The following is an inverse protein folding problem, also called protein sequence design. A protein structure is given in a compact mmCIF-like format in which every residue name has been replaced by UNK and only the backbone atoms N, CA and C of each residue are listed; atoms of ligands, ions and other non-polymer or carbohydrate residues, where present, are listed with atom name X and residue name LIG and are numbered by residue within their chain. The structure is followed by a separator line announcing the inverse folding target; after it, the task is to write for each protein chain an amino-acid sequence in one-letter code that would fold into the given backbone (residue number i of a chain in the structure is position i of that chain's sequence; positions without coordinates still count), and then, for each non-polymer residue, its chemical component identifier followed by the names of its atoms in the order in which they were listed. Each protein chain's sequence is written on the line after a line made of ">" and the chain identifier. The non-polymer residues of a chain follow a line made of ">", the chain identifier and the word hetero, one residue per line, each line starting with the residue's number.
data_IF_681949917127
#
_entry.id   IF_681949917127
#
_cell.length_a   1.000
_cell.length_b   1.000
_cell.length_c   1.000
_cell.angle_alpha   90.00
_cell.angle_beta   90.00
_cell.angle_gamma   90.00
#
_symmetry.space_group_name_H-M   'P 1'
#
loop_
_entity.id
_entity.type
_entity.pdbx_description
1 polymer ?
#
# COMPACT_ATOMS: atom_id res chain seq x y z
N UNK A 1 21.46 -44.07 7.89
CA UNK A 1 19.85 -44.11 8.11
C UNK A 1 19.62 -43.51 7.37
N UNK A 2 18.60 -43.31 6.95
CA UNK A 2 17.69 -42.13 5.81
C UNK A 2 16.66 -41.76 7.25
N UNK A 3 16.16 -40.62 7.38
CA UNK A 3 15.40 -40.32 8.20
C UNK A 3 13.61 -40.92 7.69
N UNK A 4 13.07 -41.24 8.46
CA UNK A 4 11.66 -41.46 8.03
C UNK A 4 11.19 -40.19 7.51
N UNK A 5 10.46 -40.82 6.02
CA UNK A 5 9.55 -39.85 5.30
C UNK A 5 8.39 -39.95 5.89
N UNK A 6 8.07 -38.77 6.68
CA UNK A 6 7.07 -38.07 7.16
C UNK A 6 6.26 -37.70 6.70
N UNK A 7 5.19 -38.17 5.79
CA UNK A 7 4.05 -38.22 4.96
C UNK A 7 3.15 -37.06 5.80
N UNK A 8 2.64 -36.07 5.35
CA UNK A 8 1.69 -35.16 5.83
C UNK A 8 0.76 -35.57 6.05
N UNK A 9 -0.02 -35.82 7.48
CA UNK A 9 -1.39 -36.36 7.55
C UNK A 9 -2.35 -36.24 6.28
N UNK A 10 -3.26 -37.37 5.66
CA UNK A 10 -3.92 -37.44 4.59
C UNK A 10 -5.63 -36.01 5.61
N UNK A 11 -5.19 -35.42 6.13
CA UNK A 11 -6.52 -34.60 6.60
C UNK A 11 -6.60 -33.47 6.03
N UNK A 12 -7.52 -33.42 5.26
CA UNK A 12 -7.93 -31.68 4.42
C UNK A 12 -7.37 -30.74 5.56
N UNK A 13 -6.85 -29.75 5.42
CA UNK A 13 -6.74 -28.52 6.28
C UNK A 13 -8.23 -27.94 6.72
N UNK A 14 -8.52 -27.69 7.12
CA UNK A 14 -9.95 -27.08 8.37
C UNK A 14 -9.91 -25.88 7.95
N UNK A 15 -10.77 -25.12 7.24
CA UNK A 15 -11.26 -23.89 7.02
C UNK A 15 -10.57 -23.07 8.12
N UNK A 16 -10.80 -23.47 9.60
CA UNK A 16 -10.53 -22.49 10.88
C UNK A 16 -9.20 -22.55 10.61
N UNK A 17 -8.31 -23.78 10.24
CA UNK A 17 -6.44 -23.64 10.93
C UNK A 17 -6.53 -22.56 9.48
N UNK A 18 -6.77 -21.94 8.57
CA UNK A 18 -6.60 -21.20 7.58
C UNK A 18 -6.62 -19.76 7.94
N UNK A 19 -8.10 -19.75 8.56
CA UNK A 19 -8.60 -18.13 9.35
C UNK A 19 -7.29 -18.28 10.85
N UNK A 20 -7.07 -18.99 11.15
CA UNK A 20 -6.35 -19.00 12.19
C UNK A 20 -4.98 -18.50 11.92
N UNK A 21 -4.48 -19.17 11.04
CA UNK A 21 -2.67 -18.60 10.24
C UNK A 21 -3.09 -16.93 9.61
N UNK A 22 -4.26 -16.88 9.20
CA UNK A 22 -4.58 -15.73 8.73
C UNK A 22 -4.19 -14.61 9.55
N UNK A 23 -5.12 -14.60 10.63
CA UNK A 23 -5.54 -13.48 11.62
C UNK A 23 -4.01 -13.03 12.04
N UNK A 24 -3.07 -13.36 12.61
CA UNK A 24 -2.18 -12.45 12.93
C UNK A 24 -1.67 -11.59 11.60
N UNK A 25 -1.52 -12.19 10.40
CA UNK A 25 -0.75 -11.62 9.57
C UNK A 25 -1.98 -10.40 8.94
N UNK A 26 -3.19 -10.35 9.01
CA UNK A 26 -4.47 -9.62 8.72
C UNK A 26 -4.06 -8.36 9.72
N UNK A 27 -3.99 -8.88 10.98
CA UNK A 27 -3.73 -7.52 12.03
C UNK A 27 -2.69 -6.84 12.14
N UNK A 28 -1.87 -7.37 11.67
CA UNK A 28 -0.97 -6.16 11.42
C UNK A 28 -1.24 -5.34 9.76
N UNK A 29 -1.76 -5.51 9.19
CA UNK A 29 -2.55 -5.08 7.76
C UNK A 29 -3.90 -4.30 8.10
N UNK A 30 -4.37 -4.81 9.12
CA UNK A 30 -5.41 -3.75 9.66
C UNK A 30 -4.93 -2.93 10.59
N UNK A 31 -4.37 -2.88 11.25
CA UNK A 31 -3.22 -1.79 11.85
C UNK A 31 -2.78 -0.63 11.15
N UNK A 32 -2.38 -1.27 9.75
CA UNK A 32 -1.90 0.16 9.15
C UNK A 32 -3.05 0.99 7.87
N UNK A 33 -3.79 0.56 7.88
CA UNK A 33 -4.94 0.65 7.63
C UNK A 33 -5.87 1.66 8.06
N UNK A 34 -5.82 1.38 9.48
CA UNK A 34 -6.26 2.62 10.01
C UNK A 34 -6.13 3.94 10.29
N UNK A 35 -4.56 4.20 9.70
CA UNK A 35 -4.33 5.66 9.72
C UNK A 35 -4.99 6.25 9.07
N UNK A 36 -5.57 5.59 7.77
CA UNK A 36 -6.06 6.16 7.08
C UNK A 36 -7.18 7.17 7.21
N UNK A 37 -8.33 6.27 7.49
CA UNK A 37 -9.01 6.47 8.60
C UNK A 37 -9.73 7.70 9.80
N UNK A 38 -8.51 7.69 10.43
CA UNK A 38 -8.14 8.24 11.53
C UNK A 38 -7.12 9.81 11.12
N UNK A 39 -6.52 9.92 10.14
CA UNK A 39 -5.97 11.18 10.01
C UNK A 39 -6.87 12.26 8.78
N UNK A 40 -7.71 11.45 8.09
CA UNK A 40 -9.37 11.92 7.24
C UNK A 40 -9.95 12.59 8.21
N UNK A 41 -10.24 11.67 9.09
CA UNK A 41 -11.24 12.28 10.19
C UNK A 41 -11.20 13.09 11.31
N UNK A 42 -9.47 13.09 11.91
CA UNK A 42 -9.02 14.85 11.95
C UNK A 42 -8.84 15.89 10.91
N UNK A 43 -8.75 15.85 10.05
CA UNK A 43 -9.01 16.99 9.27
C UNK A 43 -9.61 17.13 8.22
N UNK A 44 -11.08 16.18 8.58
CA UNK A 44 -12.60 16.56 8.08
C UNK A 44 -13.36 17.73 9.10
N UNK A 45 -12.75 17.63 10.41
CA UNK A 45 -13.39 18.24 11.93
C UNK A 45 -12.52 19.92 11.80
N UNK A 46 -10.94 19.65 11.00
CA UNK A 46 -10.42 21.58 10.75
C UNK A 46 -11.63 22.24 9.72
N UNK A 47 -11.41 23.55 9.92
CA UNK A 47 -11.84 24.14 8.72
C UNK A 47 -11.63 24.30 7.69
N UNK A 48 -12.47 24.45 6.47
CA UNK A 48 -11.92 24.07 4.76
C UNK A 48 -12.18 22.71 4.79
N UNK A 49 -12.81 22.13 5.27
CA UNK A 49 -12.61 20.58 5.14
C UNK A 49 -12.73 20.00 3.60
N UNK A 50 -13.24 20.48 3.00
CA UNK A 50 -13.23 19.87 1.09
C UNK A 50 -11.49 20.08 1.10
N UNK A 51 -11.05 21.28 1.38
CA UNK A 51 -9.96 21.70 0.46
C UNK A 51 -8.74 21.04 1.20
N UNK A 52 -8.96 21.12 2.37
CA UNK A 52 -7.97 20.15 3.30
C UNK A 52 -7.47 18.69 3.25
N UNK A 53 -8.92 18.21 3.09
CA UNK A 53 -9.22 16.42 2.37
C UNK A 53 -8.46 16.29 0.81
N UNK A 54 -8.79 17.70 0.39
CA UNK A 54 -8.28 17.37 -1.13
C UNK A 54 -6.67 17.58 -1.03
N UNK A 55 -6.36 18.75 -0.20
CA UNK A 55 -4.92 18.58 -0.60
C UNK A 55 -4.04 18.09 0.12
N UNK A 56 -4.53 17.22 1.48
CA UNK A 56 -3.87 16.13 1.59
C UNK A 56 -3.95 14.71 0.69
N UNK A 57 -4.97 14.37 0.34
CA UNK A 57 -5.13 13.39 -0.56
C UNK A 57 -3.86 13.43 -2.00
N UNK A 58 -3.70 14.62 -2.40
CA UNK A 58 -2.59 15.15 -3.50
C UNK A 58 -1.71 15.28 -3.04
N UNK A 59 -1.36 15.75 -1.97
CA UNK A 59 0.16 15.17 -1.62
C UNK A 59 0.74 14.54 -0.74
N UNK A 60 -0.35 13.34 -0.31
CA UNK A 60 -0.04 12.35 -0.01
C UNK A 60 0.41 11.29 -1.38
N UNK A 61 -0.83 11.16 -2.71
CA UNK A 61 -0.49 10.86 -3.76
C UNK A 61 0.73 10.55 -4.20
N UNK A 62 1.30 12.09 -4.39
CA UNK A 62 2.66 12.87 -5.09
C UNK A 62 3.95 12.06 -4.25
N UNK A 63 3.62 12.07 -3.00
CA UNK A 63 5.24 11.49 -1.55
C UNK A 63 4.58 9.86 -2.18
N UNK A 64 3.71 9.31 -2.20
CA UNK A 64 3.78 7.93 -2.40
C UNK A 64 3.75 7.65 -3.65
N UNK A 65 4.24 8.37 -4.92
CA UNK A 65 4.67 8.15 -6.05
C UNK A 65 6.33 7.72 -5.65
N UNK A 66 6.87 9.09 -4.84
CA UNK A 66 8.43 9.26 -5.16
C UNK A 66 9.18 7.64 -4.12
N UNK A 67 8.24 7.61 -3.41
CA UNK A 67 8.44 6.44 -2.15
C UNK A 67 8.61 5.04 -2.90
N UNK A 68 7.67 4.89 -3.93
CA UNK A 68 7.78 3.61 -4.71
C UNK A 68 8.78 2.81 -5.20
N UNK A 69 10.36 3.47 -5.45
CA UNK A 69 11.24 2.27 -5.97
C UNK A 69 11.77 2.19 -4.28
N UNK A 70 11.53 2.65 -3.19
CA UNK A 70 12.22 2.60 -1.79
C UNK A 70 11.59 1.34 -1.06
N UNK A 71 10.50 1.24 -1.35
CA UNK A 71 9.47 -0.02 -0.74
C UNK A 71 10.16 -1.32 -0.82
N UNK A 72 10.91 -1.66 -1.79
CA UNK A 72 11.40 -3.40 -1.82
C UNK A 72 12.78 -3.21 -1.08
N UNK A 73 13.07 -1.96 -0.30
CA UNK A 73 14.64 -2.03 0.38
C UNK A 73 14.88 -2.96 1.72
N UNK A 74 13.25 -3.50 2.15
CA UNK A 74 12.93 -4.42 3.32
C UNK A 74 13.31 -5.75 2.57
N UNK A 75 12.49 -6.18 1.49
CA UNK A 75 12.61 -7.29 0.83
C UNK A 75 14.59 -7.31 0.26
N UNK A 76 15.49 -6.76 -0.50
CA UNK A 76 16.95 -6.48 -0.59
C UNK A 76 17.35 -6.58 0.70
N UNK A 77 17.27 -5.77 1.69
CA UNK A 77 18.00 -6.22 3.53
C UNK A 77 17.72 -7.64 4.04
N UNK A 78 16.58 -8.19 3.99
CA UNK A 78 16.34 -9.61 3.68
C UNK A 78 17.13 -10.22 2.78
N UNK A 79 16.96 -10.13 1.75
CA UNK A 79 17.65 -11.41 1.36
C UNK A 79 19.34 -10.79 0.85
N UNK A 80 20.00 -9.79 0.80
CA UNK A 80 20.84 -9.60 0.50
C UNK A 80 21.97 -9.49 1.20
N UNK A 81 21.73 -9.21 3.07
CA UNK A 81 22.52 -9.09 3.93
C UNK A 81 22.68 -10.17 4.25
N UNK A 82 24.16 -10.32 4.12
CA UNK A 82 24.48 -12.02 5.10
C UNK A 82 25.49 -11.86 5.81
N UNK A 83 26.58 -10.63 5.72
CA UNK A 83 27.90 -10.55 6.25
C UNK A 83 28.25 -9.68 6.64
N UNK A 84 29.28 -8.71 7.31
CA UNK A 84 29.64 -7.53 7.18
C UNK A 84 29.45 -6.49 5.86
N UNK A 85 29.81 -7.41 4.93
CA UNK A 85 30.46 -6.77 3.75
C UNK A 85 29.18 -6.40 3.06
N UNK A 86 28.15 -7.61 2.83
CA UNK A 86 26.89 -7.47 2.23
C UNK A 86 26.53 -5.95 3.07
N UNK A 87 26.13 -6.18 4.28
CA UNK A 87 25.58 -5.25 5.13
C UNK A 87 26.23 -3.91 4.77
N UNK A 88 27.39 -3.61 4.78
CA UNK A 88 28.00 -2.04 4.59
C UNK A 88 27.86 -1.72 2.88
N UNK A 89 27.86 -2.80 2.43
CA UNK A 89 27.59 -2.19 0.45
C UNK A 89 25.95 -2.23 0.48
N UNK A 90 24.74 -2.76 0.82
CA UNK A 90 23.39 -2.43 0.74
C UNK A 90 23.19 -1.14 1.53
N UNK A 91 23.75 -0.97 2.49
CA UNK A 91 23.93 0.08 3.19
C UNK A 91 23.78 1.32 2.51
N UNK A 92 25.02 1.25 1.85
CA UNK A 92 25.58 2.32 0.99
C UNK A 92 24.74 2.58 -0.11
N UNK A 93 24.21 1.56 -0.96
CA UNK A 93 23.22 1.66 -1.73
C UNK A 93 22.08 2.21 -0.98
N UNK A 94 21.05 1.84 0.22
CA UNK A 94 19.87 2.41 0.58
C UNK A 94 20.61 3.93 1.16
N UNK A 95 21.39 4.39 1.74
CA UNK A 95 21.81 6.06 1.84
C UNK A 95 21.27 6.63 0.36
N UNK A 96 22.30 6.02 -0.75
CA UNK A 96 21.65 6.55 -1.46
C UNK A 96 21.00 7.52 -2.88
N UNK A 97 19.92 5.76 -2.32
CA UNK A 97 18.54 6.07 -2.74
C UNK A 97 17.77 7.00 -1.42
N UNK A 98 18.02 6.69 -0.93
CA UNK A 98 17.50 7.94 0.18
C UNK A 98 17.95 9.20 -0.21
N UNK A 99 18.59 9.42 -0.04
CA UNK A 99 19.11 11.20 -0.74
C UNK A 99 18.75 11.34 -1.92
N UNK A 100 18.73 10.31 -2.84
CA UNK A 100 18.13 10.50 -4.52
C UNK A 100 16.66 10.48 -4.14
N UNK A 101 16.16 9.68 -3.50
CA UNK A 101 14.37 10.37 -3.69
C UNK A 101 13.88 11.59 -2.73
N UNK A 102 14.89 11.94 -1.68
CA UNK A 102 14.66 13.25 -1.13
C UNK A 102 15.04 14.36 -2.18
N UNK A 103 15.97 14.56 -2.77
CA UNK A 103 16.52 15.36 -3.87
C UNK A 103 15.43 15.32 -5.24
N UNK A 104 14.42 14.25 -5.15
CA UNK A 104 13.31 14.77 -6.31
C UNK A 104 12.24 15.00 -5.90
N UNK A 105 12.09 14.35 -4.17
CA UNK A 105 11.35 15.38 -3.39
C UNK A 105 11.64 17.33 -3.26
N UNK A 106 12.68 17.38 -3.28
CA UNK A 106 13.11 18.89 -3.12
C UNK A 106 12.76 19.52 -4.56
N UNK A 107 13.10 19.29 -5.67
CA UNK A 107 13.32 19.45 -6.75
C UNK A 107 11.56 19.39 -7.76
N UNK A 108 10.94 18.56 -6.75
CA UNK A 108 9.24 18.51 -7.26
C UNK A 108 8.47 20.02 -6.43
N UNK A 109 9.38 20.13 -5.07
CA UNK A 109 8.24 21.22 -4.33
C UNK A 109 9.32 22.34 -4.82
N UNK A 110 9.87 22.82 -5.71
CA UNK A 110 10.82 23.73 -6.38
C UNK A 110 9.37 24.75 -6.75
N UNK A 111 9.15 26.15 -6.64
CA UNK A 111 7.96 26.51 -7.60
C UNK A 111 7.72 26.41 -8.74
N UNK A 112 8.73 26.37 -9.37
CA UNK A 112 8.59 26.40 -11.12
C UNK A 112 8.14 24.71 -11.61
N UNK A 113 8.33 23.66 -10.81
CA UNK A 113 8.20 22.50 -11.03
C UNK A 113 7.08 22.09 -10.34
N UNK A 114 6.46 22.88 -9.07
CA UNK A 114 5.39 22.64 -8.77
C UNK A 114 4.46 22.78 -8.97
N UNK A 115 4.28 24.55 -9.21
CA UNK A 115 3.19 24.79 -10.32
C UNK A 115 3.11 24.05 -11.69
N UNK A 116 3.94 23.94 -12.91
CA UNK A 116 3.85 22.88 -13.50
C UNK A 116 2.47 21.44 -13.38
N UNK A 117 3.40 20.99 -12.25
CA UNK A 117 2.76 19.38 -11.95
C UNK A 117 1.54 19.97 -11.55
N UNK A 118 0.82 21.00 -10.39
CA UNK A 118 -0.25 21.47 -10.21
C UNK A 118 -1.00 21.61 -10.76
N UNK A 119 -0.65 22.87 -11.20
CA UNK A 119 -1.43 23.80 -11.93
C UNK A 119 -1.72 22.92 -13.61
N UNK A 120 -0.60 22.61 -14.89
CA UNK A 120 -0.61 22.89 -15.90
C UNK A 120 -0.71 20.89 -15.94
N UNK A 121 -0.22 20.14 -15.26
CA UNK A 121 -0.55 18.92 -15.73
C UNK A 121 -1.58 18.69 -14.82
N UNK A 122 -2.00 18.91 -13.59
CA UNK A 122 -3.31 18.18 -12.75
C UNK A 122 -4.00 19.05 -12.82
N UNK A 123 -4.36 20.30 -13.00
CA UNK A 123 -5.35 21.34 -13.17
C UNK A 123 -6.02 21.57 -11.60
N UNK A 124 -5.05 21.68 -11.22
CA UNK A 124 -5.85 21.91 -9.92
C UNK A 124 -6.32 23.37 -9.32
N UNK A 125 -7.14 23.79 -8.81
CA UNK A 125 -7.57 24.91 -8.45
C UNK A 125 -6.35 25.80 -7.97
N UNK A 126 -6.42 27.08 -7.58
CA UNK A 126 -5.32 27.64 -6.96
C UNK A 126 -5.31 27.51 -5.68
N UNK A 127 -6.23 27.82 -4.82
CA UNK A 127 -6.53 27.18 -3.64
C UNK A 127 -6.19 26.03 -3.12
N UNK A 128 -6.59 25.06 -3.43
CA UNK A 128 -6.28 23.61 -3.17
C UNK A 128 -4.38 23.41 -3.48
N UNK A 129 -3.76 24.09 -4.55
CA UNK A 129 -1.93 23.83 -4.76
C UNK A 129 -1.84 24.63 -4.08
N UNK A 130 -2.25 25.59 -3.21
CA UNK A 130 -1.40 26.31 -2.15
C UNK A 130 -1.39 25.20 -1.01
N UNK A 131 -2.65 24.91 -0.70
CA UNK A 131 -2.42 24.24 0.70
C UNK A 131 -1.48 22.73 -0.09
N UNK A 132 -1.69 22.04 -0.93
CA UNK A 132 -0.64 20.37 -1.38
C UNK A 132 0.62 21.48 -1.32
N UNK A 133 0.95 22.20 -1.73
CA UNK A 133 2.32 23.00 -1.76
C UNK A 133 3.04 22.70 -0.13
N UNK A 134 2.44 23.07 1.01
CA UNK A 134 2.58 23.46 2.06
C UNK A 134 2.95 21.78 2.31
N UNK A 135 2.02 21.21 2.38
CA UNK A 135 1.53 19.63 2.99
C UNK A 135 2.57 18.88 2.48
N UNK A 136 3.12 19.06 0.87
CA UNK A 136 3.62 18.34 0.05
C UNK A 136 5.51 18.62 0.91
N UNK A 137 5.81 20.05 0.85
CA UNK A 137 7.02 20.61 1.59
C UNK A 137 7.08 19.73 2.85
N UNK A 138 6.35 19.85 3.85
CA UNK A 138 6.43 19.03 5.02
C UNK A 138 6.81 17.42 4.95
N UNK A 139 6.04 16.70 3.77
CA UNK A 139 6.30 15.26 3.53
C UNK A 139 7.85 15.26 2.86
N UNK A 140 8.73 15.99 2.94
CA UNK A 140 9.94 15.77 1.99
C UNK A 140 10.82 14.92 2.23
N UNK A 141 11.36 14.38 4.13
CA UNK A 141 11.55 13.64 4.45
C UNK A 141 11.19 12.23 4.77
N UNK A 142 9.59 12.28 4.45
CA UNK A 142 8.66 10.85 4.51
C UNK A 142 9.17 9.86 3.73
N UNK A 143 9.88 9.93 2.10
CA UNK A 143 9.88 8.80 1.71
C UNK A 143 11.65 8.14 2.44
N UNK A 144 12.43 8.96 2.23
CA UNK A 144 13.71 9.03 3.01
C UNK A 144 13.57 7.90 3.86
N UNK A 145 12.81 8.45 5.06
CA UNK A 145 12.74 8.03 6.28
C UNK A 145 12.16 6.37 6.45
N UNK A 146 10.99 6.21 5.25
CA UNK A 146 10.60 4.92 4.88
C UNK A 146 11.46 4.08 4.25
N UNK A 147 12.66 4.45 3.41
CA UNK A 147 13.18 3.70 3.23
C UNK A 147 14.34 3.39 4.04
N UNK A 148 15.11 4.60 5.07
CA UNK A 148 15.76 3.72 6.21
C UNK A 148 14.75 2.83 7.42
N UNK A 149 14.22 2.81 7.44
CA UNK A 149 12.92 1.94 8.11
C UNK A 149 12.67 0.70 7.73
N UNK A 150 12.95 0.44 6.29
CA UNK A 150 12.87 -0.97 5.53
C UNK A 150 13.85 -1.17 5.73
N UNK A 151 14.86 -0.52 5.48
CA UNK A 151 16.03 -1.09 5.60
C UNK A 151 16.39 -2.00 6.94
N UNK A 152 16.36 -1.29 7.64
CA UNK A 152 16.60 -2.11 9.49
C UNK A 152 15.44 -3.22 9.75
N UNK A 153 14.32 -2.71 9.23
CA UNK A 153 13.32 -3.66 9.57
C UNK A 153 13.86 -5.16 8.54
N UNK A 154 13.68 -5.49 7.30
CA UNK A 154 14.54 -6.10 6.54
C UNK A 154 15.55 -7.05 7.49
N UNK A 155 16.47 -6.35 7.88
CA UNK A 155 17.96 -7.26 8.99
C UNK A 155 16.95 -7.67 9.96
N UNK A 156 15.77 -7.41 10.68
CA UNK A 156 15.25 -7.76 11.84
C UNK A 156 14.24 -9.21 11.00
N UNK A 157 13.52 -8.54 9.87
CA UNK A 157 13.20 -9.86 9.70
C UNK A 157 13.60 -11.18 9.62
N UNK A 158 15.01 -10.86 8.65
CA UNK A 158 15.74 -12.02 8.72
C UNK A 158 16.88 -12.81 9.58
N UNK A 159 16.56 -12.10 10.79
CA UNK A 159 17.42 -12.53 12.16
C UNK A 159 15.83 -13.49 12.84
N UNK A 160 14.51 -13.55 12.36
CA UNK A 160 13.70 -13.94 12.86
C UNK A 160 12.57 -12.62 14.06
N UNK A 161 13.24 -11.81 14.02
CA UNK A 161 12.47 -10.72 15.47
C UNK A 161 11.37 -9.98 14.71
N UNK A 162 10.60 -10.67 13.87
CA UNK A 162 9.27 -10.17 13.19
C UNK A 162 8.43 -9.50 13.94
N UNK A 163 8.59 -9.73 15.29
CA UNK A 163 7.30 -9.08 16.72
C UNK A 163 7.73 -7.50 16.60
N UNK A 164 9.32 -7.27 16.56
CA UNK A 164 9.97 -6.26 16.69
C UNK A 164 9.46 -5.18 15.52
N UNK A 165 8.90 -5.29 14.43
CA UNK A 165 8.67 -4.68 13.41
C UNK A 165 7.16 -4.34 13.69
N UNK A 166 6.68 -5.19 14.04
CA UNK A 166 5.25 -4.50 15.12
C UNK A 166 4.87 -3.59 15.72
N UNK A 167 6.44 -4.14 16.73
CA UNK A 167 6.41 -2.44 17.69
C UNK A 167 6.77 -1.68 17.27
N UNK A 168 7.35 -1.47 15.98
CA UNK A 168 8.10 -0.24 15.06
C UNK A 168 5.98 0.64 14.90
N UNK A 169 5.61 -0.56 14.22
CA UNK A 169 4.19 -0.01 13.36
C UNK A 169 3.00 0.88 14.80
N UNK A 170 3.06 0.03 16.22
CA UNK A 170 2.36 0.69 17.84
C UNK A 170 3.50 1.95 17.74
N UNK A 171 4.74 2.47 17.38
CA UNK A 171 5.47 3.51 18.28
C UNK A 171 4.64 4.26 17.01
N UNK A 172 4.78 4.06 15.67
CA UNK A 172 4.34 4.95 14.57
C UNK A 172 2.98 5.45 14.73
N UNK A 173 1.95 4.27 15.07
CA UNK A 173 0.44 4.86 15.33
C UNK A 173 0.29 5.79 16.35
N UNK A 174 0.98 5.42 17.70
CA UNK A 174 0.96 6.18 18.66
C UNK A 174 1.60 7.65 18.37
N UNK A 175 2.79 7.85 17.82
CA UNK A 175 3.56 9.29 17.67
C UNK A 175 2.25 10.05 16.85
N UNK A 176 2.38 9.15 15.33
CA UNK A 176 1.13 10.04 14.74
C UNK A 176 -0.38 10.58 15.33
N UNK A 177 -0.96 9.57 16.01
CA UNK A 177 -1.99 9.76 16.79
C UNK A 177 -1.77 11.22 18.05
N UNK A 178 -0.96 11.15 18.77
CA UNK A 178 -0.82 11.74 19.69
C UNK A 178 -0.23 13.47 18.74
N UNK A 179 0.87 13.30 18.07
CA UNK A 179 0.85 14.85 16.97
C UNK A 179 -0.31 14.91 16.34
N UNK A 180 -1.39 14.24 15.70
CA UNK A 180 -2.42 15.23 14.69
C UNK A 180 -3.16 15.29 16.21
N UNK A 181 -3.89 14.56 17.24
CA UNK A 181 -4.55 15.32 18.19
C UNK A 181 -3.80 16.42 18.66
N UNK A 182 -2.59 16.73 19.28
CA UNK A 182 -2.11 17.72 19.92
C UNK A 182 -2.00 19.43 18.35
N UNK A 183 -1.56 18.73 17.41
CA UNK A 183 -1.55 20.05 16.39
C UNK A 183 -3.15 20.59 16.51
N UNK A 184 -4.13 19.73 15.91
CA UNK A 184 -5.88 20.14 15.87
C UNK A 184 -6.47 20.67 17.08
N UNK A 185 -5.72 20.30 18.65
CA UNK A 185 -6.44 20.75 19.62
C UNK A 185 -5.47 22.51 20.14
N UNK A 186 -4.44 22.31 20.12
CA UNK A 186 -3.05 23.77 20.07
C UNK A 186 -2.73 24.90 19.05
N UNK A 187 -3.26 24.23 17.51
CA UNK A 187 -2.87 25.46 16.60
C UNK A 187 -3.73 25.39 15.89
N UNK A 188 -3.94 26.58 14.50
CA UNK A 188 -4.85 26.90 13.74
C UNK A 188 -4.22 26.43 12.49
N UNK A 189 -3.19 25.72 12.27
CA UNK A 189 -2.76 25.63 10.82
C UNK A 189 -3.72 24.55 10.21
N UNK A 190 -3.40 24.71 8.78
CA UNK A 190 -4.48 23.86 7.86
C UNK A 190 -4.00 22.68 8.43
N UNK A 191 -5.61 21.77 8.36
CA UNK A 191 -5.98 20.74 8.65
C UNK A 191 -4.81 19.38 7.23
N UNK A 192 -4.58 19.79 6.38
CA UNK A 192 -3.36 19.02 5.36
C UNK A 192 -2.10 18.93 5.82
N UNK A 193 -1.86 20.57 6.22
CA UNK A 193 -0.51 20.33 7.20
C UNK A 193 -0.31 19.48 8.38
N UNK A 194 -1.64 19.55 9.45
CA UNK A 194 -1.95 18.39 10.12
C UNK A 194 -1.38 16.88 10.14
N UNK A 195 -2.33 16.96 8.85
CA UNK A 195 -1.83 15.10 8.34
C UNK A 195 -0.64 14.94 7.51
N UNK A 196 0.07 15.82 7.22
CA UNK A 196 1.24 15.73 6.54
C UNK A 196 2.68 15.36 8.13
N UNK A 197 2.28 16.45 8.91
CA UNK A 197 3.31 16.45 10.19
C UNK A 197 3.09 15.14 10.93
N UNK A 198 1.38 14.34 10.83
CA UNK A 198 1.67 13.40 11.80
C UNK A 198 1.62 12.18 10.73
N UNK A 199 1.89 11.96 9.53
CA UNK A 199 2.32 10.91 8.95
C UNK A 199 3.93 11.33 8.72
N UNK A 200 4.78 12.01 8.68
CA UNK A 200 6.05 12.13 9.13
C UNK A 200 6.76 12.32 9.99
N UNK A 201 6.34 12.53 11.60
CA UNK A 201 6.82 12.02 12.76
C UNK A 201 6.51 10.83 13.06
N UNK A 202 4.89 10.05 12.89
CA UNK A 202 5.12 8.60 12.57
C UNK A 202 5.83 7.83 12.62
N UNK A 203 6.74 7.92 11.19
CA UNK A 203 7.08 7.23 10.04
C UNK A 203 8.65 7.54 10.75
N UNK A 204 8.87 8.78 10.82
CA UNK A 204 10.41 9.50 11.77
C UNK A 204 11.06 7.97 13.09
N UNK A 205 9.84 8.95 13.95
CA UNK A 205 9.47 7.92 15.34
C UNK A 205 9.40 6.13 14.39
N UNK A 206 9.21 5.62 14.18
CA UNK A 206 9.52 4.43 13.64
C UNK A 206 10.94 3.86 13.14
N UNK A 207 10.78 4.95 12.54
CA UNK A 207 12.44 4.55 11.56
C UNK A 207 13.49 4.67 13.20
N UNK A 208 13.39 5.55 14.01
CA UNK A 208 14.23 5.77 14.96
C UNK A 208 13.85 4.27 16.03
N UNK A 209 12.76 3.89 15.84
CA UNK A 209 12.65 2.63 17.00
C UNK A 209 12.94 1.63 15.92
N UNK A 210 12.78 1.43 14.96
CA UNK A 210 13.51 0.77 14.31
C UNK A 210 15.29 -0.10 14.05
N UNK A 211 15.73 1.15 13.76
CA UNK A 211 17.25 1.25 14.47
C UNK A 211 17.71 0.95 15.34
N UNK A 212 17.17 1.22 16.56
CA UNK A 212 17.48 1.19 18.18
C UNK A 212 17.30 -0.34 18.46
N UNK A 213 15.85 -1.21 17.71
CA UNK A 213 15.66 -2.47 18.30
C UNK A 213 17.09 -2.95 17.26
N UNK A 214 17.13 -3.07 16.11
CA UNK A 214 18.15 -3.33 15.44
C UNK A 214 19.50 -3.10 15.86
N UNK A 215 19.81 -2.26 16.85
CA UNK A 215 21.41 -2.16 17.40
C UNK A 215 22.41 -3.70 17.23
N UNK A 216 21.71 -4.78 17.89
CA UNK A 216 22.02 -6.01 18.62
C UNK A 216 22.62 -6.54 17.43
N UNK A 217 21.67 -6.48 15.93
CA UNK A 217 21.87 -7.27 14.89
C UNK A 217 22.60 -6.85 14.34
N UNK A 218 22.60 -5.19 13.94
CA UNK A 218 24.19 -4.51 13.56
C UNK A 218 25.06 -4.67 14.20
N UNK A 219 25.01 -4.59 15.14
CA UNK A 219 26.69 -4.98 15.86
C UNK A 219 27.13 -6.02 15.84
N UNK A 220 26.08 -7.36 15.70
CA UNK A 220 26.90 -8.81 15.09
C UNK A 220 27.54 -8.80 14.14
N UNK A 221 26.67 -7.94 13.17
CA UNK A 221 27.09 -7.93 11.76
C UNK A 221 28.07 -7.40 11.27
N UNK A 222 28.66 -6.17 11.98
CA UNK A 222 29.92 -5.50 11.96
C UNK A 222 31.02 -6.04 12.53
N UNK A 223 30.74 -7.12 13.67
CA UNK A 223 31.68 -7.96 14.55
C UNK A 223 32.35 -9.35 13.73
N UNK A 224 31.75 -9.24 13.10
CA UNK A 224 31.95 -10.22 11.95
C UNK A 224 33.03 -9.90 11.00
N UNK A 225 34.22 -10.94 11.19
CA UNK A 225 35.39 -10.93 10.53
C UNK A 225 35.19 -11.02 8.88
N UNK A 226 35.38 -10.35 8.26
CA UNK A 226 35.95 -10.10 6.78
C UNK A 226 36.27 -11.17 6.41
N UNK A 227 35.52 -12.42 5.61
CA UNK A 227 36.03 -13.59 4.83
C UNK A 227 36.06 -13.07 3.54
N UNK A 228 37.42 -13.16 3.08
CA UNK A 228 38.01 -12.69 1.41
C UNK A 228 37.51 -13.97 0.80
N UNK A 229 37.52 -14.77 1.17
CA UNK A 229 36.52 -16.31 0.42
C UNK A 229 34.67 -15.77 0.20
N UNK A 230 34.45 -14.66 0.92
CA UNK A 230 32.88 -14.60 0.75
C UNK A 230 32.67 -13.62 -0.62
N UNK A 231 31.40 -14.28 -1.84
CA UNK A 231 31.42 -13.51 -3.01
C UNK A 231 30.82 -11.89 -2.47
N UNK A 232 31.86 -11.39 -2.95
CA UNK A 232 31.85 -9.70 -2.52
C UNK A 232 30.33 -8.79 -3.49
N UNK A 233 29.50 -8.47 -2.63
CA UNK A 233 28.30 -7.88 -3.03
C UNK A 233 28.81 -6.64 -3.85
N UNK A 234 28.97 -6.48 -5.35
CA UNK A 234 29.17 -4.85 -6.02
C UNK A 234 27.73 -4.12 -5.86
N UNK A 235 27.80 -3.10 -6.56
CA UNK A 235 26.81 -2.15 -6.44
C UNK A 235 25.71 -2.42 -7.79
N UNK A 236 26.98 -2.62 -8.79
CA UNK A 236 26.13 -3.17 -9.61
C UNK A 236 25.13 -4.42 -9.69
N UNK A 237 25.75 -5.44 -8.53
CA UNK A 237 24.73 -6.81 -8.16
C UNK A 237 23.46 -6.36 -7.55
N UNK A 238 23.50 -5.19 -6.62
CA UNK A 238 22.13 -4.76 -5.84
C UNK A 238 21.49 -4.32 -6.96
N UNK A 239 21.76 -3.38 -7.80
CA UNK A 239 20.71 -2.68 -8.62
C UNK A 239 20.21 -3.33 -9.41
N UNK A 240 21.30 -4.46 -9.97
CA UNK A 240 20.83 -5.15 -10.81
C UNK A 240 19.24 -6.76 -10.21
N UNK A 241 19.52 -6.58 -9.22
CA UNK A 241 18.93 -6.79 -8.03
C UNK A 241 17.34 -6.63 -7.87
N UNK A 242 17.08 -5.18 -7.67
CA UNK A 242 16.84 -3.99 -7.32
C UNK A 242 16.25 -3.37 -8.20
N UNK A 243 16.38 -3.45 -9.45
CA UNK A 243 15.44 -2.76 -10.38
C UNK A 243 14.61 -3.09 -10.81
N UNK A 244 14.19 -4.93 -10.96
CA UNK A 244 13.06 -5.50 -11.52
C UNK A 244 11.78 -5.05 -10.44
N UNK A 245 12.22 -5.12 -9.11
CA UNK A 245 11.55 -4.77 -7.75
C UNK A 245 11.26 -3.86 -7.59
N UNK A 246 11.91 -2.79 -8.11
CA UNK A 246 11.88 -1.24 -7.64
C UNK A 246 10.55 -0.67 -9.09
N UNK A 247 10.68 -1.49 -10.14
CA UNK A 247 9.90 -1.08 -11.67
C UNK A 247 8.59 -1.57 -11.14
N UNK A 248 8.42 -3.11 -10.59
CA UNK A 248 7.04 -3.78 -9.81
C UNK A 248 6.37 -2.43 -9.50
N UNK A 249 7.00 -1.82 -8.16
CA UNK A 249 6.60 -1.70 -6.87
C UNK A 249 5.99 -0.06 -7.65
N UNK A 250 7.47 0.90 -8.65
CA UNK A 250 6.17 2.05 -9.49
C UNK A 250 5.34 1.82 -9.66
N UNK A 251 5.24 0.39 -11.06
CA UNK A 251 3.62 0.20 -11.48
C UNK A 251 2.58 0.46 -11.06
N UNK A 252 2.71 -0.50 -9.72
CA UNK A 252 1.25 -0.72 -9.20
C UNK A 252 1.15 0.95 -8.01
N UNK A 253 2.42 1.97 -7.54
CA UNK A 253 1.65 2.73 -6.82
C UNK A 253 1.58 4.22 -7.97
N UNK A 254 1.83 3.87 -8.99
CA UNK A 254 1.28 5.31 -10.25
C UNK A 254 -0.33 5.21 -10.00
N UNK A 255 -0.48 4.49 -10.12
CA UNK A 255 -2.39 4.47 -10.06
C UNK A 255 -2.85 5.35 -8.90
N UNK A 256 -2.39 5.49 -7.70
CA UNK A 256 -2.84 7.27 -6.53
C UNK A 256 -2.83 8.13 -7.51
N UNK A 257 -1.25 8.60 -8.02
CA UNK A 257 -1.06 10.29 -9.02
C UNK A 257 -2.02 9.96 -10.29
N UNK A 258 -2.12 8.80 -10.65
CA UNK A 258 -2.93 8.67 -11.71
C UNK A 258 -4.48 9.02 -11.39
N UNK A 259 -5.01 8.31 -10.78
CA UNK A 259 -6.38 8.93 -10.39
C UNK A 259 -6.40 10.54 -10.06
N UNK A 260 -5.72 11.07 -8.98
CA UNK A 260 -5.48 11.91 -9.09
C UNK A 260 -5.75 13.05 -9.71
N UNK A 261 -4.73 12.89 -10.43
CA UNK A 261 -4.24 13.18 -12.18
C UNK A 261 -6.09 14.02 -12.86
N UNK A 262 -6.73 12.29 -13.15
CA UNK A 262 -8.19 12.92 -14.13
C UNK A 262 -8.63 13.38 -13.26
N UNK A 263 -8.99 12.70 -11.33
CA UNK A 263 -10.09 13.06 -10.52
C UNK A 263 -9.89 15.25 -10.56
N UNK A 264 -8.94 15.91 -10.70
CA UNK A 264 -8.62 17.30 -10.59
C UNK A 264 -8.79 17.59 -12.24
N UNK A 265 -8.81 17.02 -13.21
CA UNK A 265 -9.26 17.46 -14.20
C UNK A 265 -10.56 16.86 -14.81
N UNK A 266 -11.71 16.74 -13.65
CA UNK A 266 -12.88 15.91 -13.54
C UNK A 266 -14.04 17.24 -13.51
N UNK A 267 -15.42 17.13 -13.51
CA UNK A 267 -16.36 17.59 -12.88
C UNK A 267 -16.48 17.40 -11.56
N UNK A 268 -16.66 18.25 -10.64
CA UNK A 268 -16.80 18.30 -9.42
C UNK A 268 -15.15 17.92 -8.52
N UNK A 269 -14.26 18.67 -9.01
CA UNK A 269 -12.67 18.03 -8.81
C UNK A 269 -12.49 18.04 -7.07
N UNK A 270 -12.94 19.50 -6.65
CA UNK A 270 -12.15 19.39 -4.95
C UNK A 270 -13.08 18.37 -4.50
N UNK A 271 -14.63 17.94 -4.31
CA UNK A 271 -15.35 17.22 -3.73
C UNK A 271 -14.65 15.82 -3.92
N UNK A 272 -14.54 15.06 -5.40
CA UNK A 272 -14.06 14.15 -6.09
C UNK A 272 -12.44 13.85 -4.88
N UNK A 273 -11.69 14.89 -5.08
CA UNK A 273 -9.97 14.99 -4.24
C UNK A 273 -10.61 14.84 -2.96
N UNK A 274 -11.54 15.29 -2.32
CA UNK A 274 -11.82 15.31 -0.82
C UNK A 274 -12.46 13.94 -0.57
N UNK A 275 -13.25 13.60 -0.74
CA UNK A 275 -14.03 12.12 -1.07
C UNK A 275 -13.39 10.92 -0.80
N UNK A 276 -12.45 10.97 -2.02
CA UNK A 276 -11.38 10.05 -2.75
C UNK A 276 -10.86 9.18 -1.68
N UNK A 277 -9.38 9.64 -0.15
CA UNK A 277 -9.17 9.66 1.02
C UNK A 277 -9.66 9.07 1.56
N UNK A 278 -11.22 9.39 2.13
CA UNK A 278 -11.90 9.25 3.34
C UNK A 278 -12.49 7.28 2.71
N UNK A 279 -13.44 7.50 1.23
CA UNK A 279 -13.38 6.87 0.80
C UNK A 279 -12.80 5.40 0.56
N UNK A 280 -11.50 5.59 0.53
CA UNK A 280 -10.51 4.62 -0.06
C UNK A 280 -9.65 3.57 1.41
N UNK A 281 -9.57 4.80 2.54
CA UNK A 281 -9.41 4.67 3.54
C UNK A 281 -10.46 3.85 4.10
N UNK A 282 -11.73 4.00 4.16
CA UNK A 282 -12.58 2.65 4.82
C UNK A 282 -12.63 1.35 4.12
N UNK A 283 -12.24 1.59 2.32
CA UNK A 283 -12.50 0.32 1.70
C UNK A 283 -11.06 -0.11 2.22
N UNK A 284 -9.95 0.27 2.50
CA UNK A 284 -8.73 -0.71 2.64
C UNK A 284 -8.93 -0.86 3.78
N UNK A 285 -9.70 -0.87 4.80
CA UNK A 285 -9.81 -1.42 5.89
C UNK A 285 -10.13 -2.88 5.77
N UNK A 286 -11.72 -3.35 5.08
CA UNK A 286 -11.82 -4.11 4.52
C UNK A 286 -11.22 -5.50 3.70
N UNK A 287 -10.23 -4.62 3.16
CA UNK A 287 -9.66 -5.18 1.52
C UNK A 287 -7.91 -5.84 2.41
N UNK A 288 -7.91 -4.93 3.45
CA UNK A 288 -6.53 -5.57 3.88
C UNK A 288 -6.02 -6.70 4.86
N UNK A 289 -7.21 -7.21 4.90
CA UNK A 289 -7.04 -8.36 4.98
C UNK A 289 -6.94 -9.34 3.72
N UNK A 290 -7.46 -9.15 3.34
CA UNK A 290 -6.62 -9.92 1.56
C UNK A 290 -5.12 -9.59 0.72
N UNK A 291 -4.41 -8.73 1.29
CA UNK A 291 -3.33 -8.31 0.64
C UNK A 291 -2.40 -9.44 1.83
N UNK A 292 -2.94 -9.33 3.40
CA UNK A 292 -2.18 -10.52 4.01
C UNK A 292 -2.04 -12.27 3.45
N UNK A 293 -3.51 -12.17 2.29
CA UNK A 293 -3.77 -13.60 2.18
C UNK A 293 -2.83 -13.61 1.40
N UNK A 294 -1.89 -13.13 0.05
CA UNK A 294 -0.77 -13.43 -0.46
C UNK A 294 -0.16 -14.74 0.27
N UNK A 295 0.32 -14.32 1.28
CA UNK A 295 1.28 -14.80 1.85
C UNK A 295 0.78 -16.03 2.76
N UNK A 296 -0.58 -16.04 3.10
CA UNK A 296 -1.47 -17.51 3.54
C UNK A 296 -1.50 -18.54 2.14
N UNK A 297 -1.64 -17.74 1.21
CA UNK A 297 -1.63 -18.85 0.08
C UNK A 297 -0.93 -19.58 -0.51
N UNK A 298 1.03 -18.98 -0.20
CA UNK A 298 2.25 -19.28 0.13
C UNK A 298 2.39 -19.88 0.91
N UNK A 299 2.28 -20.17 1.67
CA UNK A 299 2.53 -20.80 2.85
C UNK A 299 1.71 -22.17 3.33
N UNK A 300 0.50 -22.15 2.72
CA UNK A 300 -0.88 -22.90 3.12
C UNK A 300 -1.21 -24.04 1.95
N UNK A 301 -0.74 -23.62 0.88
CA UNK A 301 -0.99 -24.38 -0.51
C UNK A 301 -0.16 -25.66 -0.71
N UNK A 302 0.64 -25.56 0.02
CA UNK A 302 1.71 -26.42 -0.51
C UNK A 302 2.93 -26.61 -1.84
N UNK A 303 3.45 -26.99 -1.94
CA UNK A 303 4.93 -26.66 -3.24
C UNK A 303 4.07 -27.52 -4.62
N UNK A 304 3.31 -28.32 -4.18
CA UNK A 304 2.29 -29.10 -5.87
C UNK A 304 1.38 -28.73 -5.53
N UNK A 305 0.80 -27.33 -4.89
CA UNK A 305 -0.28 -26.89 -4.57
C UNK A 305 -1.58 -28.51 -4.23
N UNK A 306 -1.06 -28.97 -3.15
CA UNK A 306 -2.01 -30.19 -3.24
C UNK A 306 -3.09 -29.78 -1.96
N UNK A 307 -3.18 -28.52 -1.48
CA UNK A 307 -4.13 -27.54 -0.81
C UNK A 307 -4.72 -26.68 -1.63
N UNK A 308 -4.94 -26.36 -2.51
CA UNK A 308 -5.51 -25.39 -3.67
C UNK A 308 -6.64 -25.42 -2.93
N UNK A 309 -7.65 -26.26 -2.99
CA UNK A 309 -9.01 -25.91 -2.83
C UNK A 309 -9.38 -25.82 -1.85
N UNK A 310 -8.65 -25.74 -0.72
CA UNK A 310 -8.80 -25.78 1.14
C UNK A 310 -8.61 -24.07 0.73
N UNK A 311 -7.16 -23.91 0.55
CA UNK A 311 -6.66 -22.10 0.59
C UNK A 311 -7.90 -21.44 -0.43
N UNK A 312 -8.07 -22.23 -1.36
CA UNK A 312 -9.77 -21.44 -2.14
C UNK A 312 -10.51 -21.35 -1.56
N UNK A 313 -11.36 -22.17 -0.56
CA UNK A 313 -11.94 -22.12 -0.10
C UNK A 313 -11.87 -21.08 1.17
N UNK A 314 -11.13 -20.79 1.76
CA UNK A 314 -10.84 -19.84 3.12
C UNK A 314 -10.70 -18.49 2.28
N UNK A 315 -9.90 -18.17 1.48
CA UNK A 315 -10.19 -17.32 0.40
C UNK A 315 -11.62 -16.77 -0.22
N UNK A 316 -12.40 -17.71 -0.31
CA UNK A 316 -14.03 -17.48 -0.88
C UNK A 316 -14.45 -16.81 0.33
N UNK A 317 -14.60 -17.51 1.69
CA UNK A 317 -15.39 -17.40 3.00
C UNK A 317 -14.81 -15.90 3.45
N UNK A 318 -13.38 -15.78 3.80
CA UNK A 318 -13.09 -14.86 3.95
C UNK A 318 -13.36 -13.55 2.89
N UNK A 319 -13.47 -13.45 2.09
CA UNK A 319 -13.95 -12.21 0.47
C UNK A 319 -15.74 -11.95 0.97
N UNK A 320 -16.12 -13.08 0.93
CA UNK A 320 -17.52 -13.17 1.12
C UNK A 320 -17.63 -12.10 2.56
N UNK A 321 -17.12 -12.63 3.93
CA UNK A 321 -17.23 -11.99 4.91
C UNK A 321 -17.04 -10.49 5.31
N UNK A 322 -15.48 -10.09 4.56
CA UNK A 322 -15.37 -9.34 4.45
C UNK A 322 -15.95 -7.63 3.65
N UNK A 323 -17.00 -8.59 2.23
CA UNK A 323 -17.70 -7.95 1.67
C UNK A 323 -19.16 -8.04 1.85
N UNK A 324 -19.52 -8.70 3.19
CA UNK A 324 -20.83 -8.56 3.75
C UNK A 324 -20.71 -7.35 4.89
N UNK A 325 -19.70 -7.47 5.38
CA UNK A 325 -19.36 -6.26 6.36
C UNK A 325 -19.39 -5.09 6.18
N UNK A 326 -18.60 -4.98 4.74
CA UNK A 326 -18.92 -3.54 3.66
C UNK A 326 -20.12 -2.90 3.73
N UNK A 327 -21.07 -4.00 3.10
CA UNK A 327 -22.38 -4.09 2.84
C UNK A 327 -22.72 -3.53 3.99
N UNK A 328 -22.61 -4.19 4.87
CA UNK A 328 -23.70 -4.12 6.15
C UNK A 328 -23.62 -2.34 6.67
N UNK A 329 -22.05 -2.28 6.33
CA UNK A 329 -22.06 -0.18 6.59
C UNK A 329 -22.80 0.17 6.03
N UNK A 330 -22.55 0.05 4.42
CA UNK A 330 -22.51 1.28 3.42
C UNK A 330 -24.26 0.85 2.87
N UNK A 331 -25.07 0.21 3.41
CA UNK A 331 -26.41 -0.17 3.07
C UNK A 331 -27.40 0.01 4.30
N UNK A 332 -27.04 0.35 5.36
CA UNK A 332 -27.21 0.38 6.83
C UNK A 332 -27.30 2.20 6.97
N UNK A 333 -28.13 2.52 8.43
CA UNK A 333 -28.04 4.08 9.05
C UNK A 333 -26.05 4.02 9.32
N UNK A 334 -25.54 2.86 9.78
CA UNK A 334 -24.07 2.92 9.87
C UNK A 334 -23.58 3.64 9.15
N UNK A 335 -23.81 4.08 7.63
CA UNK A 335 -23.04 4.43 6.47
C UNK A 335 -22.65 5.92 7.31
N UNK A 336 -24.14 6.61 8.00
CA UNK A 336 -24.58 7.79 8.16
C UNK A 336 -23.12 8.28 9.22
N UNK A 337 -23.48 7.32 10.24
CA UNK A 337 -22.22 7.54 11.67
C UNK A 337 -20.62 7.07 11.26
N UNK A 338 -20.33 6.42 10.11
CA UNK A 338 -19.42 6.67 9.47
C UNK A 338 -18.81 7.60 8.85
N UNK A 339 -19.25 8.47 8.26
CA UNK A 339 -18.86 9.53 7.23
C UNK A 339 -18.95 10.67 8.03
N UNK A 340 -20.29 10.98 8.35
CA UNK A 340 -20.41 11.91 9.11
C UNK A 340 -20.28 12.17 10.45
N UNK A 341 -20.37 10.87 11.37
CA UNK A 341 -19.78 10.77 12.80
C UNK A 341 -18.33 10.61 12.92
N UNK A 342 -17.60 9.48 12.30
CA UNK A 342 -16.64 8.99 12.95
C UNK A 342 -15.43 9.98 12.07
N UNK A 343 -15.85 9.63 10.80
CA UNK A 343 -15.08 10.83 9.61
C UNK A 343 -15.24 12.01 9.58
N UNK A 344 -16.37 12.62 10.19
CA UNK A 344 -16.34 13.83 10.53
C UNK A 344 -16.50 15.16 8.71
N UNK A 345 -17.30 13.94 8.17
CA UNK A 345 -17.72 14.91 6.95
C UNK A 345 -18.96 15.62 6.77
N UNK A 346 -18.76 16.94 6.26
CA UNK A 346 -20.31 17.75 6.47
C UNK A 346 -21.36 16.59 5.27
N UNK A 347 -22.69 17.28 6.05
CA UNK A 347 -23.62 15.83 5.01
C UNK A 347 -23.69 16.54 3.64
N UNK A 348 -23.16 17.11 2.99
CA UNK A 348 -23.36 17.06 1.68
C UNK A 348 -22.07 16.02 0.93
N UNK A 349 -20.62 16.15 1.71
CA UNK A 349 -19.31 15.58 1.26
C UNK A 349 -19.79 13.76 1.75
N UNK A 350 -21.08 13.62 2.79
CA UNK A 350 -21.41 12.23 3.56
C UNK A 350 -22.09 11.38 2.36
N UNK A 351 -23.23 12.71 2.24
CA UNK A 351 -24.10 12.01 0.66
C UNK A 351 -23.09 11.64 -0.65
N UNK A 352 -22.27 12.34 -0.94
CA UNK A 352 -21.21 12.77 -2.04
C UNK A 352 -20.70 11.17 -2.22
N UNK A 353 -20.17 10.83 -0.90
CA UNK A 353 -19.13 9.74 -0.45
C UNK A 353 -19.89 8.62 -0.53
N UNK A 354 -21.18 8.58 -0.31
CA UNK A 354 -21.67 6.94 -0.67
C UNK A 354 -21.59 6.05 -1.68
N UNK A 355 -21.95 6.59 -2.76
CA UNK A 355 -22.14 6.57 -4.08
C UNK A 355 -20.79 5.71 -5.03
N UNK A 356 -19.32 6.72 -4.48
CA UNK A 356 -18.24 6.24 -4.59
C UNK A 356 -17.71 4.81 -4.12
N UNK A 357 -18.56 4.65 -2.26
CA UNK A 357 -18.21 3.78 -1.62
C UNK A 357 -18.76 2.81 -2.06
N UNK A 358 -20.01 2.55 -2.25
CA UNK A 358 -20.92 1.55 -2.72
C UNK A 358 -20.45 0.59 -3.86
N UNK A 359 -19.83 1.59 -5.12
CA UNK A 359 -19.42 0.57 -6.13
C UNK A 359 -17.77 0.23 -5.91
N UNK A 360 -17.54 0.27 -5.03
CA UNK A 360 -16.42 -0.52 -4.17
C UNK A 360 -16.37 -1.43 -3.52
N UNK A 361 -17.79 -1.61 -3.34
CA UNK A 361 -18.32 -2.62 -2.23
C UNK A 361 -17.59 -4.31 -2.85
N UNK A 362 -16.92 -4.66 -3.72
CA UNK A 362 -16.45 -5.87 -4.35
C UNK A 362 -14.95 -5.59 -4.42
N UNK A 363 -14.94 -4.50 -4.09
CA UNK A 363 -12.86 -4.63 -3.77
C UNK A 363 -12.52 -5.42 -2.89
N UNK A 364 -12.78 -5.42 -1.96
CA UNK A 364 -12.60 -6.31 -1.09
C UNK A 364 -12.41 -8.23 -1.07
N UNK A 365 -13.81 -8.51 -1.94
CA UNK A 365 -13.48 -9.72 -2.39
C UNK A 365 -12.96 -10.04 -3.64
N UNK A 366 -13.02 -9.31 -4.48
CA UNK A 366 -11.50 -9.13 -5.45
C UNK A 366 -10.01 -9.29 -5.53
N UNK A 367 -9.53 -8.40 -4.26
CA UNK A 367 -8.25 -8.46 -3.32
C UNK A 367 -8.23 -9.90 -3.27
N UNK A 368 -9.22 -10.63 -1.83
CA UNK A 368 -8.91 -11.88 -1.41
C UNK A 368 -8.65 -13.39 -2.48
N UNK A 369 -9.10 -12.58 -3.36
CA UNK A 369 -9.17 -13.35 -5.04
C UNK A 369 -7.49 -13.47 -5.71
N UNK A 370 -7.51 -11.82 -6.16
CA UNK A 370 -6.15 -11.64 -6.66
C UNK A 370 -4.99 -12.34 -5.98
N UNK A 371 -5.17 -12.23 -4.25
CA UNK A 371 -3.85 -12.76 -3.47
C UNK A 371 -3.46 -14.27 -3.66
N UNK A 372 -5.45 -14.51 -3.76
CA UNK A 372 -5.00 -16.06 -3.78
C UNK A 372 -4.30 -16.88 -5.07
N UNK A 373 -5.15 -16.41 -6.31
CA UNK A 373 -4.17 -16.30 -8.06
C UNK A 373 -3.25 -16.00 -7.70
N UNK A 374 -2.64 -15.10 -7.64
CA UNK A 374 -1.00 -14.36 -7.32
C UNK A 374 -0.03 -15.98 -6.61
N UNK A 375 -0.82 -16.06 -5.12
CA UNK A 375 -0.18 -17.06 -4.95
C UNK A 375 0.30 -18.58 -5.65
N UNK A 376 -0.71 -18.86 -6.48
CA UNK A 376 -0.51 -19.60 -7.25
C UNK A 376 0.53 -19.95 -8.34
N UNK A 377 0.87 -18.68 -8.79
CA UNK A 377 1.54 -18.55 -9.93
C UNK A 377 2.97 -17.69 -8.94
N UNK A 378 3.22 -17.28 -8.20
CA UNK A 378 4.42 -17.59 -7.08
C UNK A 378 5.32 -18.75 -6.51
N UNK A 379 3.69 -19.72 -6.48
CA UNK A 379 4.98 -21.13 -6.26
C UNK A 379 4.94 -21.96 -7.08
N UNK A 380 4.48 -21.80 -8.86
CA UNK A 380 4.51 -21.97 -9.84
C UNK A 380 5.83 -21.86 -10.23
N UNK A 381 6.93 -20.60 -9.99
CA UNK A 381 7.92 -19.57 -10.48
C UNK A 381 7.35 -18.86 -11.68
N UNK A 382 6.02 -18.87 -12.16
CA UNK A 382 5.42 -18.03 -13.27
C UNK A 382 4.69 -16.52 -12.70
N UNK A 383 6.09 -15.53 -11.92
CA UNK A 383 6.11 -14.21 -11.55
C UNK A 383 5.69 -13.06 -12.69
N UNK A 384 6.06 -13.29 -14.05
CA UNK A 384 6.02 -12.59 -14.67
C UNK A 384 4.28 -12.41 -15.48
N UNK A 385 3.67 -13.59 -15.11
CA UNK A 385 2.07 -13.59 -15.11
C UNK A 385 1.32 -12.79 -14.11
N UNK A 386 1.63 -12.75 -13.19
CA UNK A 386 1.61 -11.59 -12.31
C UNK A 386 1.61 -9.98 -12.46
N UNK A 387 2.87 -10.06 -12.74
CA UNK A 387 3.49 -8.52 -13.38
C UNK A 387 2.65 -8.13 -14.54
N UNK A 388 2.20 -9.30 -16.08
CA UNK A 388 1.18 -8.70 -16.82
C UNK A 388 -0.09 -8.33 -15.86
N UNK A 389 -0.42 -9.20 -15.18
CA UNK A 389 -1.88 -8.64 -14.43
C UNK A 389 -2.01 -7.56 -14.07
N UNK A 390 -0.87 -7.22 -13.20
CA UNK A 390 -1.01 -5.52 -12.82
C UNK A 390 -0.86 -4.58 -14.04
N UNK A 391 -0.20 -4.60 -15.25
CA UNK A 391 -0.03 -3.97 -15.66
C UNK A 391 -1.07 -3.62 -16.49
N UNK A 392 -2.01 -4.81 -17.00
CA UNK A 392 -3.96 -5.15 -16.93
C UNK A 392 -4.20 -4.39 -16.46
N UNK A 393 -4.51 -4.21 -15.00
CA UNK A 393 -5.13 -3.52 -13.68
C UNK A 393 -4.86 -2.03 -14.20
N UNK A 394 -3.77 -1.26 -13.74
CA UNK A 394 -2.83 0.11 -14.50
C UNK A 394 -3.21 0.28 -15.64
N UNK A 395 -2.94 -0.12 -16.55
CA UNK A 395 -3.87 -0.15 -17.73
C UNK A 395 -5.01 0.33 -18.03
N UNK A 396 -5.75 -0.84 -17.49
CA UNK A 396 -7.18 -0.86 -17.47
C UNK A 396 -7.71 0.51 -16.98
N UNK A 397 -7.22 0.96 -15.12
CA UNK A 397 -7.71 1.93 -14.57
C UNK A 397 -7.15 3.25 -15.86
N UNK A 398 -6.51 3.05 -16.04
CA UNK A 398 -5.84 4.93 -17.35
C UNK A 398 -6.85 4.76 -18.22
N UNK A 399 -7.12 3.18 -19.02
CA UNK A 399 -7.93 3.46 -20.21
C UNK A 399 -9.64 3.90 -19.66
N UNK A 400 -10.14 3.74 -18.79
CA UNK A 400 -11.15 3.57 -18.60
C UNK A 400 -11.33 5.15 -17.76
N UNK A 401 -10.21 5.37 -16.94
CA UNK A 401 -10.21 7.30 -16.39
C UNK A 401 -10.84 8.19 -17.74
N UNK A 402 -9.48 7.53 -18.87
CA UNK A 402 -9.31 8.67 -20.40
C UNK A 402 -10.65 8.64 -20.76
N UNK A 403 -11.65 7.83 -20.66
CA UNK A 403 -12.88 7.49 -21.59
C UNK A 403 -13.76 8.03 -20.46
N UNK A 404 -13.97 7.82 -18.98
CA UNK A 404 -15.05 8.20 -18.32
C UNK A 404 -14.74 10.13 -17.85
N UNK A 405 -13.74 10.39 -17.65
CA UNK A 405 -13.35 11.66 -17.67
C UNK A 405 -12.86 12.38 -18.63
N UNK A 406 -12.53 11.91 -20.07
CA UNK A 406 -11.66 12.39 -20.97
C UNK A 406 -13.40 12.40 -22.13
N UNK A 407 -13.75 11.53 -22.22
CA UNK A 407 -14.92 11.20 -23.30
C UNK A 407 -16.39 11.35 -22.28
N UNK A 408 -16.75 11.05 -21.38
CA UNK A 408 -17.44 10.82 -20.83
C UNK A 408 -18.32 12.29 -20.03
N UNK A 409 -17.16 13.14 -19.60
CA UNK A 409 -17.20 14.11 -18.55
C UNK A 409 -17.87 13.42 -17.01
N UNK A 410 -17.50 12.77 -16.82
CA UNK A 410 -17.70 12.12 -15.49
C UNK A 410 -17.49 12.60 -14.19
N UNK A 411 -18.06 12.47 -12.88
CA UNK A 411 -17.52 13.31 -12.00
C UNK A 411 -16.12 12.14 -11.37
N UNK A 412 -15.31 12.95 -11.17
CA UNK A 412 -13.88 12.17 -10.65
C UNK A 412 -13.47 11.26 -10.04
N UNK A 413 -14.37 11.35 -8.88
CA UNK A 413 -14.41 10.25 -8.20
C UNK A 413 -15.39 8.90 -8.56
N UNK A 414 -16.42 9.26 -9.21
CA UNK A 414 -17.11 8.14 -9.63
C UNK A 414 -16.66 7.34 -10.89
N UNK A 415 -15.90 8.20 -11.77
CA UNK A 415 -15.26 7.63 -12.68
C UNK A 415 -13.57 6.83 -12.06
N UNK A 416 -13.25 7.54 -10.93
CA UNK A 416 -11.97 6.58 -10.19
C UNK A 416 -12.38 5.14 -9.26
N UNK A 417 -13.65 5.63 -9.15
CA UNK A 417 -13.94 3.95 -8.54
C UNK A 417 -14.46 2.80 -9.41
N UNK A 418 -14.99 3.41 -10.67
CA UNK A 418 -15.45 2.22 -11.86
C UNK A 418 -14.19 1.74 -12.29
N UNK A 419 -13.43 2.95 -12.14
CA UNK A 419 -12.15 2.13 -13.29
C UNK A 419 -11.21 1.31 -12.15
N UNK A 420 -11.02 1.54 -11.04
CA UNK A 420 -10.62 0.82 -10.17
C UNK A 420 -11.01 -0.84 -9.88
N UNK A 421 -12.56 -0.89 -10.05
CA UNK A 421 -12.95 -2.20 -9.65
C UNK A 421 -13.17 -3.12 -11.15
N UNK A 422 -13.38 -2.05 -12.05
CA UNK A 422 -12.81 -2.64 -13.29
C UNK A 422 -11.95 -3.30 -13.65
N UNK A 423 -11.00 -2.22 -13.53
CA UNK A 423 -9.06 -2.99 -13.50
C UNK A 423 -9.10 -4.01 -13.01
N UNK A 424 -9.50 -4.03 -11.67
CA UNK A 424 -9.10 -5.10 -10.81
C UNK A 424 -10.02 -6.06 -11.21
N UNK A 425 -11.12 -6.49 -11.79
CA UNK A 425 -11.47 -7.73 -12.50
C UNK A 425 -11.02 -7.50 -13.41
N UNK A 426 -10.60 -7.30 -14.85
CA UNK A 426 -9.74 -7.39 -15.59
C UNK A 426 -8.45 -8.37 -15.34
N UNK A 427 -7.70 -7.77 -14.02
CA UNK A 427 -6.79 -8.47 -13.48
C UNK A 427 -6.72 -9.97 -12.83
N UNK A 428 -7.89 -9.97 -12.45
CA UNK A 428 -8.63 -11.60 -11.77
C UNK A 428 -8.97 -12.36 -13.13
N UNK A 429 -9.43 -11.84 -13.73
CA UNK A 429 -10.12 -12.15 -15.38
C UNK A 429 -8.97 -12.78 -15.84
N UNK A 430 -8.10 -12.40 -15.93
CA UNK A 430 -6.64 -13.11 -16.84
C UNK A 430 -5.97 -13.71 -16.21
N UNK A 431 -5.93 -13.91 -15.10
CA UNK A 431 -5.39 -14.75 -13.93
C UNK A 431 -6.07 -16.29 -14.02
N UNK A 432 -7.38 -15.91 -14.07
CA UNK A 432 -7.80 -16.85 -13.75
C UNK A 432 -7.72 -17.51 -15.63
N UNK A 433 -7.59 -16.86 -16.65
CA UNK A 433 -7.79 -17.56 -18.00
C UNK A 433 -6.82 -18.24 -18.14
N UNK A 434 -5.71 -17.73 -17.42
CA UNK A 434 -4.39 -18.22 -17.98
C UNK A 434 -4.11 -19.36 -17.05
N UNK A 435 -4.90 -19.89 -15.98
CA UNK A 435 -4.88 -20.79 -14.75
C UNK A 435 -5.56 -22.22 -15.49
N UNK A 436 -6.56 -21.74 -16.49
CA UNK A 436 -7.04 -22.81 -17.10
C UNK A 436 -5.79 -23.17 -17.96
N UNK A 437 -5.95 -24.97 -18.04
CA UNK A 437 -5.41 -25.85 -19.22
C UNK A 437 -6.14 -25.18 -19.94
N UNK A 438 -4.96 -25.60 -21.19
CA UNK A 438 -5.42 -25.44 -22.67
C UNK A 438 -6.70 -26.27 -23.25
N UNK A 439 -7.44 -26.32 -23.84
CA UNK A 439 -8.82 -27.00 -24.16
C UNK A 439 -8.50 -27.65 -24.84
N UNK A 440 -7.45 -27.97 -25.22
CA UNK A 440 -7.15 -29.18 -26.39
C UNK A 440 -6.09 -30.02 -25.57
N UNK A 441 -6.03 -30.22 -24.38
CA UNK A 441 -5.23 -31.30 -23.34
C UNK A 441 -6.54 -32.43 -22.91
N UNK A 442 -8.20 -31.63 -23.26
CA UNK A 442 -9.09 -32.95 -22.51
C UNK A 442 -10.17 -33.52 -23.69
N UNK A 443 -9.05 -33.78 -25.20
CA UNK A 443 -9.62 -34.79 -25.91
C UNK A 443 -8.39 -35.75 -26.11
N UNK A 444 -6.85 -35.88 -25.70
CA UNK A 444 -6.10 -36.96 -25.59
C UNK A 444 -5.84 -38.11 -25.14
#
# INVERSE_FOLDING_TARGET
>A
MPAPDASPPRGGLAVSSILWFWLPLAATWLMMSAEGPYVAAIIARMPETAFNLAAYGVAFSLAWLVESPIMMLLTASNSLVRNRQTFLALRRFTYRMNAAVTALMLVGVAPPVFRFVTGTVMGLPPAVAGLVHVATMVLIPWPAAIGYRRFYQGLLVRRGFTRRVAYGTVVRLATMSVTAASLALATSIHGASIGAIALVTGVLAEAAASRVMARRVVASLLAEPDDPAAPRLTQRDIVRFYYPLALTSIISLVTGPMLTFFMGRSRAPIESLAVMPVVQSLVFLFRSGGVAYQEVGVARMGRRREREAEVGRGALVLASGATAALALLLFTPIAGAWFGGLSGLSADLSRFALTPARILLLLPATEYWLAFQRSRFILSGKTRVVTVATVIEVGGIALIMLVCVGGLGMIGVMAATIAQITGRLGANLFLYAVSRPPAAAAHA
#
